data_IF_000045044110
#
_entry.id   IF_000045044110
#
_cell.length_a   1.000
_cell.length_b   1.000
_cell.length_c   1.000
_cell.angle_alpha   90.00
_cell.angle_beta   90.00
_cell.angle_gamma   90.00
#
_symmetry.space_group_name_H-M   'P 1'
#
loop_
_entity.id
_entity.type
_entity.pdbx_description
1 polymer ?
#
# COMPACT_ATOMS: atom_id res chain seq x y z
N UNK A 1 9.99 8.17 -10.29
CA UNK A 1 10.33 7.31 -9.13
C UNK A 1 9.57 6.20 -9.26
N UNK A 2 10.22 5.09 -8.96
CA UNK A 2 9.89 3.32 -8.91
C UNK A 2 8.32 3.34 -8.30
N UNK A 3 8.19 4.08 -7.51
CA UNK A 3 6.84 3.90 -6.46
C UNK A 3 5.44 4.37 -7.36
N UNK A 4 5.58 5.65 -8.40
CA UNK A 4 4.73 6.11 -8.97
C UNK A 4 4.56 5.07 -10.65
N UNK A 5 5.57 4.46 -11.02
CA UNK A 5 5.60 3.15 -12.01
C UNK A 5 4.66 2.13 -11.12
N UNK A 6 4.94 1.86 -9.94
CA UNK A 6 4.05 0.79 -9.70
C UNK A 6 2.47 1.39 -9.14
N UNK A 7 2.08 2.52 -8.76
CA UNK A 7 0.93 2.76 -8.99
C UNK A 7 0.79 2.90 -10.48
N UNK A 8 0.89 3.30 -10.90
CA UNK A 8 0.61 3.44 -12.80
C UNK A 8 0.15 1.90 -12.82
N UNK A 9 1.08 0.86 -12.68
CA UNK A 9 1.09 -0.63 -13.07
C UNK A 9 -0.28 -0.68 -12.32
N UNK A 10 -0.71 -0.42 -10.92
CA UNK A 10 -2.26 -1.01 -10.29
C UNK A 10 -3.42 -0.32 -10.99
N UNK A 11 -3.09 0.85 -10.86
CA UNK A 11 -4.13 1.48 -11.64
C UNK A 11 -4.71 1.25 -12.74
N UNK A 12 -3.38 0.45 -14.27
CA UNK A 12 -3.64 0.04 -15.15
C UNK A 12 -4.42 -1.68 -15.29
N UNK A 13 -4.24 -1.99 -14.04
CA UNK A 13 -4.84 -3.21 -13.58
C UNK A 13 -6.34 -3.43 -13.30
N UNK A 14 -7.18 -4.32 -13.53
CA UNK A 14 -8.40 -4.51 -13.54
C UNK A 14 -9.23 -3.97 -11.78
N UNK A 15 -10.24 -3.65 -12.19
CA UNK A 15 -10.48 -2.77 -10.13
C UNK A 15 -10.46 -4.25 -9.54
N UNK A 16 -10.26 -4.08 -8.14
CA UNK A 16 -10.88 -4.98 -7.37
C UNK A 16 -11.67 -4.86 -7.07
N UNK A 17 -12.39 -5.78 -5.63
CA UNK A 17 -11.12 -6.73 -5.40
C UNK A 17 -11.18 -8.33 -6.23
N UNK A 18 -10.26 -8.88 -6.27
CA UNK A 18 -10.10 -9.56 -6.87
C UNK A 18 -10.25 -11.51 -6.09
N UNK A 19 -10.69 -11.94 -6.62
CA UNK A 19 -11.02 -13.40 -6.33
C UNK A 19 -10.14 -14.55 -6.76
N UNK A 20 -10.46 -15.83 -5.95
CA UNK A 20 -9.97 -17.10 -6.49
C UNK A 20 -10.74 -18.28 -6.63
N UNK A 21 -10.67 -18.92 -8.13
CA UNK A 21 -11.23 -20.36 -7.76
C UNK A 21 -10.80 -21.08 -8.21
N UNK A 22 -10.69 -22.11 -7.54
CA UNK A 22 -10.34 -23.61 -7.63
C UNK A 22 -11.18 -24.63 -8.64
N UNK A 23 -10.40 -25.61 -9.23
CA UNK A 23 -11.20 -26.65 -10.00
C UNK A 23 -10.46 -27.57 -10.23
N UNK A 24 -11.08 -28.77 -10.90
CA UNK A 24 -10.80 -30.06 -11.25
C UNK A 24 -9.11 -29.49 -12.77
N UNK A 25 -9.18 -28.36 -13.37
CA UNK A 25 -8.10 -27.44 -14.18
C UNK A 25 -7.34 -26.73 -14.02
N UNK A 26 -7.59 -26.68 -12.65
CA UNK A 26 -6.33 -25.47 -12.18
C UNK A 26 -7.44 -24.48 -11.83
N UNK A 27 -6.47 -23.08 -11.02
CA UNK A 27 -6.74 -21.88 -9.89
C UNK A 27 -6.99 -20.90 -11.19
N UNK A 28 -8.20 -20.40 -11.00
CA UNK A 28 -8.52 -18.98 -11.64
C UNK A 28 -8.63 -17.83 -11.11
N UNK A 29 -8.24 -16.28 -11.31
CA UNK A 29 -8.05 -15.10 -11.15
C UNK A 29 -9.59 -14.71 -11.66
N UNK A 30 -10.15 -14.64 -10.92
CA UNK A 30 -11.49 -13.57 -11.04
C UNK A 30 -11.71 -12.12 -10.39
N UNK A 31 -12.46 -10.93 -11.20
CA UNK A 31 -12.62 -9.62 -10.87
C UNK A 31 -14.14 -10.17 -9.68
N UNK A 32 -14.54 -8.87 -9.25
CA UNK A 32 -15.84 -8.79 -8.38
C UNK A 32 -16.57 -9.62 -9.13
N UNK A 33 -16.99 -9.03 -10.57
CA UNK A 33 -18.39 -9.79 -11.19
C UNK A 33 -18.33 -11.20 -11.48
N UNK A 34 -16.71 -12.09 -11.12
CA UNK A 34 -16.60 -13.62 -11.51
C UNK A 34 -16.14 -13.89 -12.53
N UNK A 35 -16.05 -12.33 -13.57
CA UNK A 35 -15.10 -12.48 -14.62
C UNK A 35 -13.79 -13.11 -14.81
N UNK A 36 -13.21 -13.98 -15.72
CA UNK A 36 -11.99 -13.88 -15.72
C UNK A 36 -11.09 -13.05 -15.94
N UNK A 37 -10.06 -12.74 -14.92
CA UNK A 37 -8.90 -11.88 -15.03
C UNK A 37 -7.45 -12.13 -15.83
N UNK A 38 -7.19 -13.35 -15.00
CA UNK A 38 -5.78 -14.08 -15.47
C UNK A 38 -5.99 -15.26 -15.60
N UNK A 39 -5.17 -15.77 -16.09
CA UNK A 39 -5.66 -17.17 -16.54
C UNK A 39 -4.56 -17.83 -15.51
N UNK A 40 -4.67 -19.87 -15.82
CA UNK A 40 -4.54 -20.56 -14.85
C UNK A 40 -3.06 -20.55 -14.09
N UNK A 41 -3.37 -20.38 -12.49
CA UNK A 41 -2.33 -20.93 -11.40
C UNK A 41 -2.18 -22.54 -11.53
N UNK A 42 -1.34 -22.94 -11.50
CA UNK A 42 -1.29 -24.53 -11.04
C UNK A 42 -0.88 -25.04 -9.54
N UNK A 43 -1.13 -23.89 -8.91
CA UNK A 43 -1.30 -23.90 -7.51
C UNK A 43 -2.21 -22.88 -7.20
N UNK A 44 -3.30 -23.49 -6.09
CA UNK A 44 -3.81 -22.68 -5.52
C UNK A 44 -3.18 -21.36 -4.54
N UNK A 45 -2.11 -22.20 -3.90
CA UNK A 45 -1.20 -20.86 -3.32
C UNK A 45 -0.54 -19.22 -4.18
N UNK A 46 -0.65 -20.04 -5.40
CA UNK A 46 -0.20 -18.78 -6.42
C UNK A 46 -1.15 -17.90 -6.57
N UNK A 47 -2.50 -18.55 -6.63
CA UNK A 47 -3.85 -17.81 -6.81
C UNK A 47 -4.38 -17.27 -6.32
N UNK A 48 -4.19 -17.47 -4.70
CA UNK A 48 -4.54 -17.01 -3.83
C UNK A 48 -3.61 -15.50 -3.32
N UNK A 49 -2.15 -15.82 -3.75
CA UNK A 49 -1.35 -14.79 -3.27
C UNK A 49 -1.58 -13.24 -4.00
N UNK A 50 -1.61 -13.95 -5.85
CA UNK A 50 -2.45 -12.91 -6.99
C UNK A 50 -3.75 -12.33 -6.55
N UNK A 51 -4.56 -12.65 -6.14
CA UNK A 51 -5.74 -12.32 -5.77
C UNK A 51 -5.50 -11.46 -4.38
N UNK A 52 -5.08 -11.55 -3.65
CA UNK A 52 -4.84 -10.21 -2.46
C UNK A 52 -3.58 -9.26 -2.67
N UNK A 53 -2.76 -9.53 -3.61
CA UNK A 53 -1.92 -9.07 -4.34
C UNK A 53 -2.28 -7.46 -4.72
N UNK A 54 -3.66 -7.79 -5.36
CA UNK A 54 -4.36 -6.76 -6.21
C UNK A 54 -4.55 -5.29 -5.03
N UNK A 55 -4.94 -5.92 -3.67
CA UNK A 55 -5.20 -5.12 -2.72
C UNK A 55 -4.30 -4.27 -1.82
N UNK A 56 -3.19 -5.64 -1.58
CA UNK A 56 -2.32 -5.47 -0.58
C UNK A 56 -0.91 -4.32 -1.08
N UNK A 57 -0.86 -4.87 -2.53
CA UNK A 57 -0.12 -3.09 -3.18
C UNK A 57 -0.56 -1.76 -2.59
N UNK A 58 -2.30 -1.53 -3.26
CA UNK A 58 -3.17 -0.49 -3.23
C UNK A 58 -2.66 -0.07 -1.84
N UNK A 59 -2.73 -0.58 -0.52
CA UNK A 59 -2.55 -0.56 0.59
C UNK A 59 -0.88 0.06 1.30
N UNK A 60 -0.11 -0.93 0.46
CA UNK A 60 1.40 -0.45 0.37
C UNK A 60 1.38 0.92 -0.04
N UNK A 61 1.09 0.95 -0.90
CA UNK A 61 1.37 2.57 -1.91
C UNK A 61 0.54 3.56 -0.49
N UNK A 62 -0.55 3.40 0.03
CA UNK A 62 -1.03 4.06 0.50
C UNK A 62 -0.77 4.61 1.94
N UNK A 63 0.35 3.30 2.47
CA UNK A 63 0.93 3.65 4.13
C UNK A 63 2.04 4.42 3.24
N UNK A 64 2.86 3.89 2.40
CA UNK A 64 3.89 4.97 1.78
C UNK A 64 3.90 6.53 1.33
N UNK A 65 2.37 6.58 1.10
CA UNK A 65 2.36 7.87 0.78
C UNK A 65 1.90 8.42 2.27
N UNK A 66 1.71 8.08 3.05
CA UNK A 66 0.96 8.52 4.50
C UNK A 66 2.75 8.44 5.39
N UNK A 67 3.46 7.91 5.03
CA UNK A 67 4.77 7.91 5.83
C UNK A 67 5.58 8.90 5.29
N UNK A 68 5.57 9.28 3.59
CA UNK A 68 6.35 10.19 3.16
C UNK A 68 5.60 11.31 3.37
N UNK A 69 4.18 11.48 3.48
CA UNK A 69 3.45 12.84 4.28
C UNK A 69 3.79 13.66 5.68
N UNK A 70 3.72 12.18 6.77
CA UNK A 70 4.04 12.68 8.10
C UNK A 70 5.45 12.90 8.24
N UNK A 71 6.53 12.67 7.30
CA UNK A 71 7.64 12.80 7.40
C UNK A 71 8.02 14.30 7.14
N UNK A 72 7.57 14.29 5.63
CA UNK A 72 7.31 16.11 4.97
C UNK A 72 7.02 16.78 6.18
N UNK A 73 5.95 16.90 7.00
CA UNK A 73 5.82 17.54 8.15
C UNK A 73 6.48 17.66 9.28
N UNK A 74 7.10 16.31 10.02
CA UNK A 74 7.98 16.33 10.74
C UNK A 74 9.34 17.70 9.89
N UNK A 75 9.65 17.15 8.91
CA UNK A 75 10.94 18.02 8.67
C UNK A 75 10.48 19.43 8.22
N UNK A 76 9.38 19.87 8.01
CA UNK A 76 9.02 21.18 8.27
C UNK A 76 8.86 21.76 9.40
N UNK A 77 8.20 21.18 10.91
CA UNK A 77 8.24 21.49 11.49
C UNK A 77 9.80 21.99 12.12
N UNK A 78 10.52 20.89 11.91
CA UNK A 78 12.35 20.94 12.50
C UNK A 78 13.25 22.32 11.66
N UNK A 79 12.68 22.03 10.82
CA UNK A 79 13.44 23.98 9.66
C UNK A 79 12.67 25.02 10.36
N UNK A 80 11.31 24.73 10.53
CA UNK A 80 10.81 26.46 10.75
C UNK A 80 9.99 26.35 12.70
N UNK A 81 9.91 25.79 13.21
CA UNK A 81 10.04 26.22 14.56
C UNK A 81 11.74 26.29 15.49
N UNK A 82 11.40 27.22 16.57
CA UNK A 82 12.39 26.82 17.23
C UNK A 82 12.70 26.00 18.17
N UNK A 83 13.85 24.78 17.59
CA UNK A 83 14.49 23.94 17.94
C UNK A 83 15.21 23.81 19.13
N UNK A 84 15.53 25.75 19.63
CA UNK A 84 16.24 25.36 20.99
C UNK A 84 15.16 25.29 22.41
N UNK A 85 14.16 25.33 22.55
CA UNK A 85 12.89 25.12 23.25
C UNK A 85 13.11 23.87 23.04
N UNK A 86 12.99 23.16 24.52
CA UNK A 86 12.96 21.83 24.49
C UNK A 86 11.19 21.31 24.43
N UNK A 87 10.37 21.99 24.47
CA UNK A 87 9.41 21.58 24.42
C UNK A 87 8.98 21.43 22.83
N UNK A 88 9.26 22.06 22.12
CA UNK A 88 8.91 22.06 20.62
C UNK A 88 9.01 20.65 19.95
N UNK A 89 10.71 20.71 20.79
CA UNK A 89 11.35 19.15 20.36
C UNK A 89 10.79 18.12 20.83
N UNK A 90 10.11 18.05 21.84
CA UNK A 90 9.40 16.87 22.13
C UNK A 90 8.12 16.78 21.71
N UNK A 91 7.59 17.84 21.25
CA UNK A 91 6.62 17.85 20.11
C UNK A 91 6.75 16.96 18.91
N UNK A 92 7.40 17.77 18.10
CA UNK A 92 7.86 17.49 17.27
C UNK A 92 8.40 15.71 17.12
N UNK A 93 9.13 15.07 18.19
CA UNK A 93 9.74 13.84 18.28
C UNK A 93 8.71 12.91 18.16
N UNK A 94 7.42 13.75 19.41
CA UNK A 94 6.04 12.95 18.94
C UNK A 94 4.95 12.84 18.12
N UNK A 95 4.93 13.68 17.22
CA UNK A 95 4.66 13.62 15.79
C UNK A 95 5.18 12.82 15.03
N UNK A 96 6.65 12.56 14.90
CA UNK A 96 7.07 11.12 14.13
C UNK A 96 6.83 9.98 14.87
N UNK A 97 7.07 9.73 16.01
CA UNK A 97 6.51 8.58 16.71
C UNK A 97 5.07 8.16 15.77
N UNK A 98 4.46 9.12 16.33
CA UNK A 98 2.95 9.25 15.78
C UNK A 98 2.79 8.64 14.38
N UNK A 99 3.49 9.09 13.17
CA UNK A 99 3.64 9.32 12.06
C UNK A 99 4.15 7.46 11.68
N UNK A 100 5.33 7.09 12.32
CA UNK A 100 6.02 6.18 11.94
C UNK A 100 5.75 4.58 12.88
N UNK A 101 4.17 5.36 13.74
CA UNK A 101 3.46 3.91 14.10
C UNK A 101 1.97 3.47 13.68
N UNK A 102 2.14 4.71 12.58
CA UNK A 102 0.53 4.28 12.00
C UNK A 102 -0.67 4.98 12.67
N UNK A 103 -0.29 5.79 13.81
CA UNK A 103 -1.46 6.25 14.45
C UNK A 103 -1.85 7.69 14.44
#
# INVERSE_FOLDING_TARGET
>A
MKLEEIRQRADAATEGPWHYVITTEGAYILDQDSDLISGECEREQDARFIAHARQDILWLISEIDRLNSGIDSVLYDLRNEDITNPHVVEQITENLVAVLNGK
#
